data_IF_271131347811
#
_entry.id   IF_271131347811
#
_cell.length_a   1.000
_cell.length_b   1.000
_cell.length_c   1.000
_cell.angle_alpha   90.00
_cell.angle_beta   90.00
_cell.angle_gamma   90.00
#
_symmetry.space_group_name_H-M   'P 1'
#
loop_
_entity.id
_entity.type
_entity.pdbx_description
1 polymer ?
#
# COMPACT_ATOMS: atom_id res chain seq x y z
N UNK A 1 43.13 43.40 -9.74
CA UNK A 1 42.68 43.07 -8.51
C UNK A 1 42.62 41.76 -7.69
N UNK A 2 42.87 41.56 -6.89
CA UNK A 2 42.58 40.40 -5.80
C UNK A 2 41.38 41.00 -5.09
N UNK A 3 40.51 40.41 -5.11
CA UNK A 3 39.22 40.25 -3.92
C UNK A 3 39.59 39.55 -2.86
N UNK A 4 39.96 40.43 -2.05
CA UNK A 4 40.35 39.67 -0.77
C UNK A 4 39.24 38.83 0.01
N UNK A 5 40.00 37.41 0.14
CA UNK A 5 38.87 36.52 0.25
C UNK A 5 37.87 37.07 1.55
N UNK A 6 38.57 37.81 2.90
CA UNK A 6 37.18 38.21 3.52
C UNK A 6 36.20 39.26 2.74
N UNK A 7 36.25 39.73 1.83
CA UNK A 7 34.82 40.24 1.36
C UNK A 7 33.35 39.53 1.19
N UNK A 8 33.58 38.25 1.28
CA UNK A 8 32.65 37.34 1.10
C UNK A 8 31.83 36.90 2.63
N UNK A 9 31.62 37.45 3.01
CA UNK A 9 30.66 37.56 4.33
C UNK A 9 29.94 36.32 3.83
N UNK A 10 29.52 35.22 4.11
CA UNK A 10 28.32 34.42 3.11
C UNK A 10 27.18 34.25 4.54
N UNK A 11 26.62 35.51 3.78
CA UNK A 11 24.58 35.79 5.00
C UNK A 11 23.76 34.66 4.14
N UNK A 12 23.62 33.92 5.01
CA UNK A 12 22.84 32.96 5.08
C UNK A 12 21.43 33.57 4.66
N UNK A 13 20.49 33.28 3.79
CA UNK A 13 19.46 34.17 3.36
C UNK A 13 18.22 33.78 4.49
N UNK A 14 17.82 35.10 4.94
CA UNK A 14 16.60 34.70 6.18
C UNK A 14 15.33 34.10 4.94
N UNK A 15 14.98 33.17 5.54
CA UNK A 15 13.85 31.86 5.31
C UNK A 15 12.75 32.66 6.30
N UNK A 16 11.31 32.67 5.03
CA UNK A 16 9.80 32.65 5.77
C UNK A 16 9.18 32.20 5.05
N UNK A 17 8.25 31.30 6.44
CA UNK A 17 6.86 30.26 4.97
C UNK A 17 5.81 32.11 5.47
N UNK A 18 5.38 31.85 4.10
CA UNK A 18 3.97 33.03 3.70
C UNK A 18 2.86 32.51 4.44
N UNK A 19 2.52 31.25 4.67
CA UNK A 19 1.73 30.82 5.48
C UNK A 19 2.21 30.08 6.63
N UNK A 20 2.59 30.37 8.01
CA UNK A 20 3.42 29.76 8.76
C UNK A 20 2.45 28.58 9.32
N UNK A 21 1.15 28.76 9.40
CA UNK A 21 -0.06 27.48 9.37
C UNK A 21 0.40 26.41 9.02
N UNK A 22 0.90 26.41 7.95
CA UNK A 22 1.26 24.89 6.97
C UNK A 22 2.43 24.67 7.22
N UNK A 23 3.55 25.83 7.31
CA UNK A 23 4.72 24.98 7.35
C UNK A 23 5.70 26.16 8.19
N UNK A 24 6.37 25.54 9.52
CA UNK A 24 7.42 25.96 10.42
C UNK A 24 8.32 25.94 9.43
N UNK A 25 9.61 27.32 10.21
CA UNK A 25 10.76 27.05 8.98
C UNK A 25 11.89 26.91 10.56
N UNK A 26 12.56 25.96 10.91
CA UNK A 26 13.45 25.98 11.29
C UNK A 26 14.49 26.64 11.32
N UNK A 27 15.58 26.43 12.41
CA UNK A 27 16.66 27.11 12.05
C UNK A 27 17.99 26.71 11.43
N UNK A 28 18.98 27.27 10.59
CA UNK A 28 20.05 26.16 10.35
C UNK A 28 20.62 25.71 10.89
N UNK A 29 21.07 24.65 10.73
CA UNK A 29 22.16 23.35 10.57
C UNK A 29 22.86 23.52 10.08
N UNK A 30 24.33 24.25 9.72
CA UNK A 30 25.44 24.25 8.70
C UNK A 30 24.55 25.09 7.58
N UNK A 31 24.47 24.76 6.02
CA UNK A 31 24.10 25.76 5.27
C UNK A 31 22.29 24.49 4.96
N UNK A 32 21.82 23.95 5.97
CA UNK A 32 20.51 23.57 5.40
C UNK A 32 19.49 23.88 6.57
N UNK A 33 18.11 24.38 6.00
CA UNK A 33 17.04 24.55 7.25
C UNK A 33 16.22 23.50 6.69
N UNK A 34 16.14 23.20 8.02
CA UNK A 34 15.43 22.21 8.26
C UNK A 34 13.38 22.78 7.87
N UNK A 35 12.94 22.44 7.42
CA UNK A 35 11.11 22.63 7.63
C UNK A 35 10.12 21.66 7.70
N UNK A 36 8.92 21.79 8.84
CA UNK A 36 7.76 20.65 9.40
C UNK A 36 7.03 21.12 8.46
N UNK A 37 6.24 20.51 8.24
CA UNK A 37 4.96 20.28 7.63
C UNK A 37 3.84 20.39 9.19
N UNK A 38 2.96 21.44 8.64
CA UNK A 38 2.37 21.64 10.49
C UNK A 38 0.15 21.32 9.71
N UNK A 39 -0.03 21.69 8.40
CA UNK A 39 -1.09 21.28 8.15
C UNK A 39 -0.91 21.30 6.07
N UNK A 40 -1.82 20.37 5.64
CA UNK A 40 -2.03 20.06 4.13
C UNK A 40 -1.94 21.37 3.15
N UNK A 41 -1.88 21.43 2.53
CA UNK A 41 -2.20 22.78 1.30
C UNK A 41 -0.64 23.22 0.76
N UNK A 42 -0.86 24.22 -0.18
CA UNK A 42 -0.36 24.94 -0.64
C UNK A 42 0.29 26.56 -0.30
N UNK A 43 1.64 26.69 0.13
CA UNK A 43 2.58 27.85 0.60
C UNK A 43 3.20 28.00 -0.51
N UNK A 44 4.12 29.56 -0.21
CA UNK A 44 5.39 29.53 -0.46
C UNK A 44 6.46 29.90 0.63
N UNK A 45 7.92 29.55 0.54
CA UNK A 45 9.07 30.57 1.30
C UNK A 45 9.58 31.40 0.55
N UNK A 46 10.06 32.62 1.68
CA UNK A 46 10.17 33.45 0.57
C UNK A 46 11.62 33.39 1.48
N UNK A 47 12.33 33.53 0.59
CA UNK A 47 13.97 33.46 0.55
C UNK A 47 14.69 35.01 0.58
N UNK A 48 14.98 35.38 1.41
CA UNK A 48 15.89 37.37 1.43
C UNK A 48 17.11 37.25 1.88
N UNK A 49 18.16 37.29 0.36
CA UNK A 49 19.27 37.31 1.05
C UNK A 49 20.03 39.00 0.26
N UNK A 50 20.91 39.86 0.63
CA UNK A 50 21.59 41.23 -0.04
C UNK A 50 20.60 41.60 -1.02
N UNK A 51 19.32 41.91 0.00
CA UNK A 51 17.82 42.62 -0.59
C UNK A 51 17.42 41.95 -1.92
N UNK A 52 17.51 41.20 -1.94
CA UNK A 52 16.73 40.59 -3.28
C UNK A 52 16.14 39.06 -2.11
N UNK A 53 14.76 38.69 -3.38
CA UNK A 53 13.96 37.93 -2.54
C UNK A 53 13.53 36.94 -3.82
N UNK A 54 13.85 35.53 -2.98
CA UNK A 54 13.42 34.56 -3.82
C UNK A 54 11.96 33.37 -3.40
N UNK A 55 11.03 33.61 -4.23
CA UNK A 55 9.91 32.68 -3.75
C UNK A 55 10.16 31.15 -4.06
N UNK A 56 9.84 30.08 -3.15
CA UNK A 56 9.74 29.34 -3.45
C UNK A 56 8.43 28.18 -3.16
N UNK A 57 7.89 27.74 -4.09
CA UNK A 57 6.29 26.85 -3.38
C UNK A 57 6.70 25.65 -2.89
N UNK A 58 5.99 25.43 -2.08
CA UNK A 58 5.61 24.34 -0.73
C UNK A 58 4.45 23.72 -1.10
N UNK A 59 4.58 22.43 -0.71
CA UNK A 59 2.94 21.45 -0.60
C UNK A 59 3.59 20.98 0.21
N UNK A 60 1.93 20.91 1.31
CA UNK A 60 2.32 19.91 2.39
C UNK A 60 1.37 18.93 1.88
N UNK A 61 1.64 17.69 1.97
CA UNK A 61 0.72 16.25 1.50
C UNK A 61 0.55 15.59 2.76
N UNK A 62 -0.28 14.47 2.31
CA UNK A 62 -0.94 13.59 3.72
C UNK A 62 0.75 12.87 3.86
N UNK A 63 0.67 12.30 4.98
CA UNK A 63 1.34 11.01 5.12
C UNK A 63 0.99 9.84 5.43
N UNK A 64 1.75 8.79 5.37
CA UNK A 64 1.02 7.89 5.54
C UNK A 64 1.73 6.90 6.80
N UNK A 65 1.20 6.66 7.65
CA UNK A 65 2.09 6.00 9.21
C UNK A 65 2.31 4.60 9.05
N UNK A 66 0.81 3.90 8.69
CA UNK A 66 1.24 2.14 8.18
C UNK A 66 0.03 1.64 7.45
N UNK A 67 0.17 0.84 6.94
CA UNK A 67 -0.79 0.25 5.90
C UNK A 67 -0.85 -1.46 6.46
N UNK A 68 -1.99 -2.13 6.79
CA UNK A 68 -2.46 -2.59 7.71
C UNK A 68 -3.47 -3.54 6.60
N UNK A 69 -3.61 -5.02 6.99
CA UNK A 69 -4.67 -5.84 6.36
C UNK A 69 -5.97 -5.40 7.37
N UNK A 70 -6.81 -5.53 6.41
CA UNK A 70 -8.37 -5.66 7.29
C UNK A 70 -9.29 -6.80 8.03
N UNK A 71 -8.16 -7.90 7.02
CA UNK A 71 -8.82 -9.14 7.31
C UNK A 71 -7.73 -9.99 7.31
N UNK A 72 -6.93 -10.09 8.36
CA UNK A 72 -5.75 -11.29 8.52
C UNK A 72 -4.68 -10.93 7.07
N UNK A 73 -3.75 -11.61 7.39
CA UNK A 73 -2.24 -11.84 6.46
C UNK A 73 -2.26 -13.35 6.26
N UNK A 74 -3.00 -13.85 6.10
CA UNK A 74 -2.84 -15.19 4.92
C UNK A 74 -4.44 -15.63 4.42
N UNK A 75 -4.45 -16.16 3.19
CA UNK A 75 -5.29 -16.88 2.34
C UNK A 75 -5.33 -17.81 2.02
N UNK A 76 -6.19 -18.76 1.50
CA UNK A 76 -6.52 -20.02 0.65
C UNK A 76 -7.52 -19.64 -0.31
N UNK A 77 -6.74 -19.81 -1.93
CA UNK A 77 -7.29 -19.48 -2.72
C UNK A 77 -7.71 -20.87 -3.90
N UNK A 78 -8.72 -21.44 -4.58
CA UNK A 78 -8.44 -22.03 -5.63
C UNK A 78 -8.08 -21.29 -6.93
N UNK A 79 -7.14 -22.25 -7.52
CA UNK A 79 -7.00 -21.66 -9.75
C UNK A 79 -8.50 -21.47 -10.06
N UNK A 80 -8.35 -20.13 -10.48
CA UNK A 80 -9.79 -19.49 -11.11
C UNK A 80 -9.85 -18.51 -10.04
N UNK A 81 -10.12 -18.64 -9.12
CA UNK A 81 -11.14 -17.63 -8.18
C UNK A 81 -10.04 -16.56 -7.73
N UNK A 82 -11.01 -15.34 -7.74
CA UNK A 82 -10.63 -14.28 -7.48
C UNK A 82 -11.65 -13.76 -5.98
N UNK A 83 -10.79 -12.58 -5.53
CA UNK A 83 -11.17 -12.40 -3.78
C UNK A 83 -10.72 -11.18 -3.55
N UNK A 84 -11.68 -10.41 -3.42
CA UNK A 84 -10.86 -8.66 -3.05
C UNK A 84 -10.16 -8.79 -1.41
N UNK A 85 -9.44 -7.91 -1.16
CA UNK A 85 -8.80 -7.89 -0.08
C UNK A 85 -8.45 -6.50 0.64
N UNK A 86 -8.97 -6.21 1.59
CA UNK A 86 -8.82 -4.93 2.16
C UNK A 86 -7.55 -4.66 2.80
N UNK A 87 -7.05 -3.39 2.80
CA UNK A 87 -6.60 -2.69 3.43
C UNK A 87 -6.75 -1.62 4.21
N UNK A 88 -6.19 -1.05 5.14
CA UNK A 88 -6.56 0.50 5.89
C UNK A 88 -5.46 1.00 6.36
N UNK A 89 -5.25 2.05 5.18
CA UNK A 89 -3.84 2.54 5.02
C UNK A 89 -4.06 4.21 6.31
N UNK A 90 -3.22 4.14 7.64
CA UNK A 90 -3.15 5.08 8.62
C UNK A 90 -2.65 6.47 7.53
N UNK A 91 -3.48 7.41 7.76
CA UNK A 91 -2.87 8.73 7.62
C UNK A 91 -2.43 9.43 8.77
N UNK A 92 -2.02 10.37 8.41
CA UNK A 92 -1.23 11.19 9.32
C UNK A 92 -2.03 12.05 10.43
N UNK A 93 -2.74 12.73 9.35
CA UNK A 93 -3.94 13.40 9.75
C UNK A 93 -5.46 12.81 10.36
N UNK A 94 -5.18 11.38 10.02
CA UNK A 94 -6.27 10.53 10.45
C UNK A 94 -7.77 10.82 9.37
N UNK A 95 -7.40 11.19 8.42
CA UNK A 95 -8.05 11.10 7.15
C UNK A 95 -8.21 10.03 6.30
N UNK A 96 -8.84 9.70 5.40
CA UNK A 96 -8.92 8.86 4.49
C UNK A 96 -7.54 8.94 3.45
N UNK A 97 -7.25 7.83 2.82
CA UNK A 97 -5.84 7.31 2.26
C UNK A 97 -6.28 8.31 0.60
N UNK A 98 -5.51 9.18 0.36
CA UNK A 98 -5.52 10.47 -0.63
C UNK A 98 -5.00 9.55 -2.20
N UNK A 99 -3.99 8.39 -1.74
CA UNK A 99 -3.06 7.98 -2.89
C UNK A 99 -3.72 6.58 -3.30
N UNK A 100 -3.27 6.13 -4.62
CA UNK A 100 -3.38 4.92 -5.33
C UNK A 100 -2.45 3.95 -4.32
N UNK A 101 -2.87 2.12 -4.54
CA UNK A 101 -2.20 1.32 -3.45
C UNK A 101 -1.60 0.43 -4.82
N UNK A 102 -0.17 0.12 -4.79
CA UNK A 102 0.71 -0.60 -5.44
C UNK A 102 0.36 -1.80 -4.61
N UNK A 103 -0.64 -2.74 -5.57
CA UNK A 103 -0.44 -4.09 -5.07
C UNK A 103 0.98 -4.92 -5.50
N UNK A 104 1.51 -5.95 -5.24
CA UNK A 104 2.74 -6.69 -5.43
C UNK A 104 2.35 -8.32 -5.26
N UNK A 105 2.54 -9.26 -6.03
CA UNK A 105 2.63 -10.83 -5.68
C UNK A 105 4.01 -10.84 -6.48
N UNK A 106 4.59 -11.79 -5.46
CA UNK A 106 6.03 -11.97 -5.22
C UNK A 106 6.22 -13.24 -6.24
N UNK A 107 5.14 -13.77 -6.67
CA UNK A 107 5.19 -14.62 -8.13
C UNK A 107 4.25 -14.62 -8.73
N UNK A 108 3.87 -13.95 -9.89
CA UNK A 108 3.09 -13.75 -10.83
C UNK A 108 2.66 -14.29 -11.55
N UNK A 109 3.17 -16.22 -11.75
CA UNK A 109 2.37 -17.54 -12.67
C UNK A 109 2.09 -18.08 -11.38
N UNK A 110 1.89 -17.76 -9.89
CA UNK A 110 0.94 -18.14 -8.79
C UNK A 110 -0.45 -17.64 -8.75
N UNK A 111 0.03 -16.65 -8.65
CA UNK A 111 -1.34 -15.37 -8.53
C UNK A 111 -1.20 -13.94 -8.81
N UNK A 112 -2.18 -13.14 -9.30
CA UNK A 112 -2.15 -11.43 -9.47
C UNK A 112 -2.88 -11.14 -8.09
N UNK A 113 -2.40 -9.72 -7.93
CA UNK A 113 -2.61 -8.64 -7.18
C UNK A 113 -2.66 -7.57 -7.74
N UNK A 114 -4.12 -6.81 -7.60
CA UNK A 114 -4.27 -5.56 -8.61
C UNK A 114 -4.94 -4.88 -8.07
N UNK A 115 -5.07 -3.51 -7.68
CA UNK A 115 -6.13 -2.56 -7.15
C UNK A 115 -7.77 -2.27 -8.27
N UNK A 116 -8.46 -2.77 -7.11
CA UNK A 116 -10.30 -2.70 -7.55
C UNK A 116 -10.47 -1.40 -7.47
N UNK A 117 -10.28 -1.29 -9.21
CA UNK A 117 -10.53 0.42 -9.78
C UNK A 117 -10.29 0.95 -8.93
N UNK A 118 -11.13 2.37 -9.06
CA UNK A 118 -10.55 3.52 -7.98
C UNK A 118 -10.73 3.54 -6.90
N UNK A 119 -10.67 2.10 -6.12
CA UNK A 119 -11.28 1.87 -5.19
C UNK A 119 -9.86 1.76 -4.33
N UNK A 120 -9.31 2.37 -3.43
CA UNK A 120 -7.50 3.28 -3.08
C UNK A 120 -7.96 1.97 -1.14
N UNK A 121 -8.73 1.51 -1.25
CA UNK A 121 -8.55 0.58 0.09
C UNK A 121 -8.71 -0.88 0.04
N UNK A 122 -9.38 -1.40 -1.62
CA UNK A 122 -9.15 -2.78 -1.91
C UNK A 122 -8.46 -3.08 -3.29
N UNK A 123 -7.49 -4.52 -3.08
CA UNK A 123 -7.20 -4.86 -3.77
C UNK A 123 -8.02 -6.53 -4.50
N UNK A 124 -7.76 -6.52 -5.40
CA UNK A 124 -8.38 -7.68 -6.50
C UNK A 124 -7.32 -8.55 -6.19
N UNK A 125 -7.48 -10.12 -5.83
CA UNK A 125 -6.03 -11.07 -5.69
C UNK A 125 -7.10 -12.31 -6.34
N UNK A 126 -6.32 -12.57 -7.56
CA UNK A 126 -6.37 -14.26 -8.36
C UNK A 126 -5.21 -15.13 -8.49
N UNK A 127 -6.09 -16.25 -8.20
CA UNK A 127 -5.19 -17.31 -8.11
C UNK A 127 -4.99 -17.79 -9.64
N UNK A 128 -3.95 -18.13 -9.63
CA UNK A 128 -3.95 -18.66 -11.36
C UNK A 128 -2.87 -20.28 -11.56
N UNK A 129 -2.57 -20.19 -10.54
CA UNK A 129 -1.60 -21.47 -10.20
C UNK A 129 -1.36 -22.41 -9.32
N UNK A 130 -1.43 -23.30 -8.50
CA UNK A 130 -1.60 -23.96 -7.16
C UNK A 130 0.05 -23.83 -6.75
N UNK A 131 0.60 -23.56 -5.97
CA UNK A 131 1.81 -22.62 -5.48
C UNK A 131 1.15 -21.78 -4.09
N UNK A 132 2.22 -21.04 -3.52
CA UNK A 132 2.33 -20.20 -2.28
C UNK A 132 3.12 -18.75 -3.20
N UNK A 133 2.29 -17.65 -2.89
CA UNK A 133 3.03 -16.48 -3.36
C UNK A 133 2.61 -15.19 -1.60
N UNK A 134 3.62 -14.58 -1.72
CA UNK A 134 3.26 -13.21 -0.73
C UNK A 134 2.81 -11.94 -1.23
N UNK A 135 1.29 -11.31 -1.29
CA UNK A 135 0.98 -10.47 -1.89
C UNK A 135 1.63 -9.08 -0.56
N UNK A 136 1.76 -7.86 -1.02
CA UNK A 136 1.90 -6.65 -0.06
C UNK A 136 1.37 -5.21 -0.76
N UNK A 137 1.05 -4.55 -0.21
CA UNK A 137 -0.05 -3.42 -0.92
C UNK A 137 1.08 -2.16 -0.49
N UNK A 138 1.39 -1.40 -0.68
CA UNK A 138 2.01 -0.26 -0.98
C UNK A 138 1.61 1.30 -1.48
N UNK A 139 1.56 1.91 -0.14
CA UNK A 139 0.76 3.55 -0.62
C UNK A 139 2.05 4.54 0.01
N UNK A 140 2.14 5.19 -0.86
CA UNK A 140 2.93 6.14 -0.18
C UNK A 140 4.38 6.00 -0.02
N UNK A 141 5.10 4.60 -0.74
CA UNK A 141 6.37 4.68 -0.06
C UNK A 141 6.27 3.39 1.17
N UNK A 142 4.77 3.29 2.05
CA UNK A 142 4.91 2.71 2.83
C UNK A 142 4.51 1.30 2.49
N UNK A 143 4.84 0.24 2.67
CA UNK A 143 4.35 -0.86 2.30
C UNK A 143 3.84 -1.75 4.10
N UNK A 144 2.79 -2.72 3.42
CA UNK A 144 2.06 -3.73 4.38
C UNK A 144 3.35 -4.35 4.78
N UNK A 145 3.00 -5.49 6.04
CA UNK A 145 3.14 -6.67 6.05
C UNK A 145 3.14 -7.47 4.68
N UNK A 146 3.83 -8.65 4.82
CA UNK A 146 3.66 -9.39 3.82
C UNK A 146 2.21 -10.35 3.83
N UNK A 147 1.61 -10.82 3.56
CA UNK A 147 0.44 -11.95 3.40
C UNK A 147 0.53 -12.92 2.77
N UNK A 148 0.89 -13.93 3.32
CA UNK A 148 0.93 -15.67 2.76
C UNK A 148 -0.53 -15.56 1.79
N UNK A 149 -0.06 -16.09 0.37
CA UNK A 149 -1.60 -16.76 -0.04
C UNK A 149 -1.03 -18.31 -0.61
N UNK A 150 -2.11 -19.39 -0.36
CA UNK A 150 -1.66 -20.31 -0.90
C UNK A 150 -3.04 -20.44 -1.95
N UNK A 151 -1.89 -21.06 -3.19
CA UNK A 151 -3.25 -21.41 -4.28
C UNK A 151 -3.37 -23.15 -4.36
N UNK A 152 -4.54 -23.49 -4.61
CA UNK A 152 -4.92 -25.42 -4.76
C UNK A 152 -5.07 -25.16 -6.00
N UNK A 153 -5.22 -26.34 -6.58
CA UNK A 153 -5.67 -26.46 -8.01
C UNK A 153 -7.01 -27.27 -7.23
N UNK A 154 -8.00 -26.74 -8.36
CA UNK A 154 -8.98 -27.82 -8.34
C UNK A 154 -8.93 -28.82 -8.92
N UNK A 155 -9.68 -29.76 -8.48
CA UNK A 155 -9.53 -31.27 -8.23
C UNK A 155 -11.06 -31.50 -9.69
N UNK A 156 -9.32 -32.25 -10.45
CA UNK A 156 -10.25 -32.09 -12.23
C UNK A 156 -10.85 -32.83 -12.53
N UNK A 157 -11.07 -34.33 -11.76
CA UNK A 157 -11.64 -35.44 -11.99
C UNK A 157 -12.67 -36.04 -10.64
N UNK A 158 -13.63 -35.91 -10.68
CA UNK A 158 -14.69 -36.63 -9.65
C UNK A 158 -14.99 -37.99 -10.29
N UNK A 159 -14.15 -39.12 -10.22
CA UNK A 159 -15.43 -40.27 -10.70
C UNK A 159 -15.99 -40.28 -9.58
N UNK A 160 -16.99 -40.63 -9.98
CA UNK A 160 -18.18 -41.48 -9.46
C UNK A 160 -18.10 -42.86 -9.63
N UNK A 161 -17.28 -43.53 -8.61
CA UNK A 161 -17.21 -44.95 -9.27
C UNK A 161 -19.04 -46.00 -8.43
N UNK A 162 -18.89 -46.18 -9.87
CA UNK A 162 -20.59 -46.38 -9.84
C UNK A 162 -20.81 -48.26 -9.19
N UNK A 163 -20.32 -48.42 -8.18
CA UNK A 163 -20.33 -49.68 -7.13
C UNK A 163 -20.22 -48.98 -6.23
N UNK A 164 -21.94 -48.67 -5.69
CA UNK A 164 -22.58 -48.67 -4.29
C UNK A 164 -21.91 -48.50 -3.01
N UNK A 165 -20.42 -48.46 -3.20
CA UNK A 165 -19.59 -48.28 -1.79
C UNK A 165 -19.24 -46.71 -1.63
N UNK A 166 -20.02 -46.50 -0.92
CA UNK A 166 -19.42 -44.98 0.07
C UNK A 166 -18.08 -45.43 0.79
N UNK A 167 -16.81 -44.34 0.28
CA UNK A 167 -16.59 -45.10 1.43
C UNK A 167 -16.10 -43.50 2.52
N UNK A 168 -15.78 -44.22 3.73
CA UNK A 168 -15.87 -42.97 4.84
C UNK A 168 -14.92 -41.72 4.81
N UNK A 169 -16.06 -40.76 4.60
CA UNK A 169 -15.99 -38.97 4.27
C UNK A 169 -15.96 -38.45 3.15
N UNK A 170 -16.95 -39.31 2.13
CA UNK A 170 -16.71 -39.17 0.57
C UNK A 170 -17.76 -38.20 0.33
N UNK A 171 -18.96 -38.34 0.42
CA UNK A 171 -20.51 -38.53 -0.19
C UNK A 171 -21.35 -38.46 1.16
N UNK A 172 -22.50 -37.59 1.13
CA UNK A 172 -23.79 -37.52 1.36
C UNK A 172 -24.51 -37.52 0.92
N UNK A 173 -26.12 -38.09 1.11
CA UNK A 173 -27.02 -37.25 -0.12
C UNK A 173 -27.56 -36.27 0.94
N UNK A 174 -28.27 -35.48 0.43
CA UNK A 174 -29.35 -34.94 1.60
C UNK A 174 -30.59 -35.92 1.45
N UNK A 175 -31.63 -34.84 2.13
CA UNK A 175 -33.28 -35.01 2.41
C UNK A 175 -33.94 -35.27 1.31
N UNK A 176 -33.25 -34.40 0.13
CA UNK A 176 -34.42 -34.68 -1.35
C UNK A 176 -33.37 -35.31 -2.20
N UNK A 177 -32.27 -36.22 -2.17
CA UNK A 177 -31.82 -37.29 -2.87
C UNK A 177 -30.61 -36.89 -3.33
N UNK A 178 -30.26 -35.19 -3.33
CA UNK A 178 -29.38 -34.56 -4.30
C UNK A 178 -27.86 -34.64 -3.70
N UNK A 179 -27.13 -34.92 -4.17
CA UNK A 179 -25.56 -35.58 -4.38
C UNK A 179 -24.53 -34.38 -3.51
N UNK A 180 -24.43 -34.30 -2.43
CA UNK A 180 -23.71 -33.30 -1.59
C UNK A 180 -22.08 -34.15 -1.70
N UNK A 181 -21.65 -33.22 -2.33
CA UNK A 181 -20.23 -33.59 -2.30
C UNK A 181 -18.74 -32.91 -1.48
N UNK A 182 -18.41 -32.98 -0.01
CA UNK A 182 -17.41 -31.86 0.66
C UNK A 182 -16.36 -32.31 0.45
N UNK A 183 -15.56 -31.77 -0.35
CA UNK A 183 -13.85 -31.78 -0.43
C UNK A 183 -13.82 -31.16 0.44
N UNK A 184 -12.86 -31.85 1.35
CA UNK A 184 -11.89 -31.52 2.80
C UNK A 184 -10.80 -30.93 1.78
N UNK A 185 -9.83 -30.08 1.71
CA UNK A 185 -8.77 -29.61 0.96
C UNK A 185 -7.57 -30.51 2.33
N UNK A 186 -6.33 -31.24 1.94
CA UNK A 186 -5.51 -32.13 2.35
C UNK A 186 -4.63 -30.74 2.50
#
# INVERSE_FOLDING_TARGET
GVIPASSYAYHKPVVKAVDPSKVQVGEYNGNVIELRGLALGETELVLTANGKEKRVPVSVTEGILSVLWKSGNARTLFEGQTVQWGIDAKTLSGGENPYDVTWTSSATDVLTAEQTGDDNTQGTITGIKAGKADVTAEVAGVSSEKAEVKVIALPVDLELNASNTVKENSVVYDEGGDLVVFISPT
#
